data_IF_674041440088
#
_entry.id   IF_674041440088
#
_cell.length_a   1.000
_cell.length_b   1.000
_cell.length_c   1.000
_cell.angle_alpha   90.00
_cell.angle_beta   90.00
_cell.angle_gamma   90.00
#
_symmetry.space_group_name_H-M   'P 1'
#
loop_
_entity.id
_entity.type
_entity.pdbx_description
1 polymer ?
#
# COMPACT_ATOMS: atom_id res chain seq x y z
N UNK A 1 -9.63 11.27 -12.99
CA UNK A 1 -8.66 10.87 -11.99
C UNK A 1 -8.33 9.71 -10.80
N UNK A 2 -7.74 9.93 -10.49
CA UNK A 2 -7.52 8.67 -9.54
C UNK A 2 -7.19 9.57 -8.47
N UNK A 3 -7.75 11.31 -8.15
CA UNK A 3 -8.15 11.56 -6.71
C UNK A 3 -9.03 10.73 -6.47
N UNK A 4 -9.02 10.15 -4.76
CA UNK A 4 -10.23 9.69 -3.92
C UNK A 4 -10.01 10.81 -2.49
N UNK A 5 -11.08 11.36 -2.90
CA UNK A 5 -11.27 12.38 -1.77
C UNK A 5 -10.08 13.19 -1.33
N UNK A 6 -9.45 12.71 -0.45
CA UNK A 6 -8.72 13.69 0.64
C UNK A 6 -7.16 13.07 0.68
N UNK A 7 -7.09 11.61 -0.44
CA UNK A 7 -5.98 10.85 -0.38
C UNK A 7 -5.27 11.26 -1.75
N UNK A 8 -3.86 12.10 -1.65
CA UNK A 8 -3.26 12.50 -2.62
C UNK A 8 -2.20 11.74 -2.92
N UNK A 9 -2.47 11.67 -4.52
CA UNK A 9 -1.79 10.18 -5.16
C UNK A 9 -0.42 11.19 -6.07
N UNK A 10 0.53 10.66 -6.25
CA UNK A 10 1.70 10.88 -6.80
C UNK A 10 2.10 10.35 -7.26
N UNK A 11 2.81 10.46 -8.65
CA UNK A 11 3.82 9.44 -9.81
C UNK A 11 4.78 9.63 -9.54
N UNK A 12 5.91 8.74 -9.60
CA UNK A 12 7.27 9.12 -9.17
C UNK A 12 7.66 7.83 -9.74
N UNK A 13 9.24 8.18 -10.33
CA UNK A 13 10.13 7.33 -10.48
C UNK A 13 10.19 6.08 -9.41
N UNK A 14 10.21 4.89 -9.72
CA UNK A 14 10.24 3.94 -8.67
C UNK A 14 11.02 2.76 -9.57
N UNK A 15 11.47 1.60 -8.11
CA UNK A 15 12.34 0.85 -9.21
C UNK A 15 10.91 -0.22 -9.82
N UNK A 16 12.17 -1.38 -10.49
CA UNK A 16 11.31 -1.88 -11.75
C UNK A 16 10.72 -3.09 -10.37
N UNK A 17 9.27 -3.39 -10.54
CA UNK A 17 8.85 -4.21 -10.44
C UNK A 17 7.44 -3.98 -9.08
N UNK A 18 8.08 -2.83 -8.53
CA UNK A 18 6.90 -1.74 -7.60
C UNK A 18 6.14 -1.41 -8.23
N UNK A 19 5.27 -1.49 -7.65
CA UNK A 19 4.00 -0.95 -8.86
C UNK A 19 2.72 0.51 -7.88
N UNK A 20 3.41 0.27 -6.83
CA UNK A 20 3.11 1.76 -5.89
C UNK A 20 3.59 1.55 -4.23
N UNK A 21 2.77 2.36 -3.76
CA UNK A 21 3.14 2.44 -1.79
C UNK A 21 2.24 3.44 -0.97
N UNK A 22 1.29 2.50 -0.23
CA UNK A 22 0.95 3.19 0.64
C UNK A 22 2.07 4.00 1.92
N UNK A 23 1.61 5.46 1.84
CA UNK A 23 2.73 6.24 3.10
C UNK A 23 1.91 6.13 3.86
N UNK A 24 2.57 6.56 5.07
CA UNK A 24 2.03 6.92 6.71
C UNK A 24 1.52 8.01 7.15
N UNK A 25 1.63 9.25 6.31
CA UNK A 25 0.98 10.34 5.90
C UNK A 25 0.12 10.48 5.31
N UNK A 26 -0.60 9.34 4.78
CA UNK A 26 -1.99 9.17 3.97
C UNK A 26 -2.17 9.41 2.77
N UNK A 27 -0.83 9.41 1.93
CA UNK A 27 -0.75 9.62 0.62
C UNK A 27 -0.15 8.10 0.28
N UNK A 28 -0.81 7.83 -1.32
CA UNK A 28 -0.51 7.02 -2.13
C UNK A 28 0.80 7.38 -3.04
N UNK A 29 1.98 6.58 -3.62
CA UNK A 29 2.85 6.87 -4.88
C UNK A 29 2.65 5.86 -5.99
N UNK A 30 2.92 6.43 -6.64
CA UNK A 30 2.79 5.07 -7.90
C UNK A 30 3.87 5.32 -9.20
N UNK A 31 4.15 4.19 -9.62
CA UNK A 31 5.36 4.08 -10.38
C UNK A 31 5.06 4.70 -11.74
N UNK A 32 5.68 5.96 -11.82
CA UNK A 32 4.91 6.66 -13.19
C UNK A 32 5.51 5.61 -14.46
N UNK A 33 5.65 4.33 -14.38
CA UNK A 33 6.03 3.52 -15.76
C UNK A 33 4.56 3.05 -15.49
N UNK A 34 3.79 2.96 -14.96
CA UNK A 34 2.64 2.07 -14.85
C UNK A 34 2.26 2.97 -16.48
N UNK A 35 1.19 2.29 -17.10
CA UNK A 35 0.66 3.01 -18.22
C UNK A 35 -0.90 2.24 -18.06
N UNK A 36 -1.23 1.38 -17.82
CA UNK A 36 -2.47 0.72 -18.20
C UNK A 36 -3.34 1.16 -16.91
N UNK A 37 -4.23 2.00 -17.31
CA UNK A 37 -6.17 2.63 -16.62
C UNK A 37 -6.30 1.56 -15.64
N UNK A 38 -6.53 0.22 -15.85
CA UNK A 38 -7.10 -0.46 -15.08
C UNK A 38 -6.19 -1.51 -13.68
N UNK A 39 -4.99 -1.73 -14.76
CA UNK A 39 -3.59 -1.44 -13.53
C UNK A 39 -3.29 -0.51 -12.42
N UNK A 40 -3.61 0.72 -12.98
CA UNK A 40 -3.39 1.50 -12.06
C UNK A 40 -4.41 1.98 -11.39
N UNK A 41 -5.82 1.88 -11.59
CA UNK A 41 -6.94 1.86 -10.49
C UNK A 41 -7.37 0.28 -9.79
N UNK A 42 -6.35 -1.05 -9.87
CA UNK A 42 -6.51 -1.90 -8.92
C UNK A 42 -5.11 -1.30 -8.03
N UNK A 43 -4.08 -0.95 -8.32
CA UNK A 43 -3.13 -0.63 -7.54
C UNK A 43 -3.57 0.85 -6.77
N UNK A 44 -4.13 1.53 -7.12
CA UNK A 44 -5.10 2.57 -6.36
C UNK A 44 -5.61 2.04 -5.17
N UNK A 45 -6.49 0.71 -5.62
CA UNK A 45 -7.36 -0.10 -4.57
C UNK A 45 -6.92 -0.21 -3.30
N UNK A 46 -5.48 -1.27 -4.09
CA UNK A 46 -4.85 -2.13 -3.03
C UNK A 46 -4.41 -0.92 -1.83
N UNK A 47 -3.16 -0.18 -2.09
CA UNK A 47 -2.89 1.03 -1.77
C UNK A 47 -4.18 1.86 -0.91
N UNK A 48 -5.23 2.02 -1.11
CA UNK A 48 -6.22 2.69 -0.26
C UNK A 48 -6.59 1.74 0.73
N UNK A 49 -6.71 0.71 0.81
CA UNK A 49 -6.94 -0.34 2.03
C UNK A 49 -5.73 -0.04 2.98
N UNK A 50 -4.71 0.03 2.12
CA UNK A 50 -3.32 0.13 3.51
C UNK A 50 -3.52 1.40 4.04
N UNK A 51 -4.22 2.47 3.39
CA UNK A 51 -4.45 3.70 4.17
C UNK A 51 -5.20 3.71 4.90
N UNK A 52 -6.60 2.73 4.84
CA UNK A 52 -7.85 2.84 5.86
C UNK A 52 -7.35 2.56 6.84
N UNK A 53 -6.17 0.87 6.75
CA UNK A 53 -5.49 0.24 7.80
C UNK A 53 -4.83 1.50 9.11
N UNK A 54 -3.69 1.95 8.25
CA UNK A 54 -3.24 3.10 8.81
C UNK A 54 -4.41 4.33 9.73
N UNK A 55 -5.22 5.01 9.21
CA UNK A 55 -6.14 5.68 9.43
C UNK A 55 -6.69 5.35 10.75
N UNK A 56 -7.03 3.83 10.87
CA UNK A 56 -7.50 2.86 12.15
C UNK A 56 -6.87 2.62 13.08
N UNK A 57 -5.45 2.86 12.75
CA UNK A 57 -4.26 2.66 13.98
C UNK A 57 -3.67 1.38 13.95
N UNK A 58 -4.15 0.88 12.96
CA UNK A 58 -4.23 -0.91 12.91
C UNK A 58 -2.33 -1.74 12.19
N UNK A 59 -2.47 -0.49 11.52
CA UNK A 59 -0.84 -0.70 10.91
C UNK A 59 0.20 0.63 10.56
N UNK A 60 1.15 0.47 11.13
CA UNK A 60 1.68 1.67 10.79
C UNK A 60 3.45 0.96 10.16
N UNK A 61 4.38 1.80 9.93
CA UNK A 61 5.75 1.83 9.38
C UNK A 61 6.69 2.47 9.56
N UNK A 62 8.21 1.74 10.09
CA UNK A 62 8.76 2.57 10.40
C UNK A 62 10.03 2.04 9.48
N UNK A 63 11.49 2.72 9.68
CA UNK A 63 12.43 2.38 8.39
C UNK A 63 12.80 0.33 8.81
N UNK A 64 12.75 0.23 10.08
CA UNK A 64 13.22 -1.20 10.45
C UNK A 64 11.48 -2.22 10.79
N UNK A 65 10.23 -1.88 10.70
CA UNK A 65 9.62 -2.26 10.90
C UNK A 65 8.24 -2.09 10.61
N UNK A 66 7.61 -3.06 11.01
CA UNK A 66 5.93 -2.56 10.31
C UNK A 66 4.86 -3.26 11.80
N UNK A 67 4.02 -2.62 12.21
CA UNK A 67 3.15 -2.42 13.09
C UNK A 67 1.67 -3.09 13.17
N UNK A 68 1.20 -4.27 13.01
CA UNK A 68 -0.48 -4.67 12.76
C UNK A 68 -0.70 -4.99 13.73
N UNK A 69 -1.70 -4.41 14.26
CA UNK A 69 -2.99 -4.31 15.63
C UNK A 69 -2.05 -5.03 16.89
N UNK A 70 -0.90 -4.01 16.81
CA UNK A 70 -0.08 -3.72 18.17
C UNK A 70 1.01 -5.33 18.21
N UNK A 71 1.27 -5.81 16.94
CA UNK A 71 2.01 -6.32 16.45
C UNK A 71 3.67 -6.05 15.94
N UNK A 72 4.56 -6.51 16.47
CA UNK A 72 5.44 -5.75 15.56
C UNK A 72 6.45 -6.49 14.63
N UNK A 73 6.50 -6.29 13.54
CA UNK A 73 6.81 -7.51 12.55
C UNK A 73 8.24 -6.93 11.98
N UNK A 74 9.61 -7.22 11.85
CA UNK A 74 10.84 -7.16 11.35
C UNK A 74 10.67 -6.87 9.34
N UNK A 75 10.50 -5.80 9.38
CA UNK A 75 10.91 -5.56 7.86
C UNK A 75 11.88 -6.15 7.43
N UNK A 76 13.19 -6.82 7.66
CA UNK A 76 14.60 -7.71 7.52
C UNK A 76 14.49 -8.86 7.21
N UNK A 77 13.21 -9.29 7.90
CA UNK A 77 12.43 -10.83 7.85
C UNK A 77 11.72 -11.25 7.03
N UNK A 78 10.84 -10.69 6.92
CA UNK A 78 9.55 -10.82 5.65
C UNK A 78 9.74 -10.13 4.31
N UNK A 79 9.12 -10.71 3.75
CA UNK A 79 9.30 -10.30 2.00
C UNK A 79 7.65 -9.11 1.98
N UNK A 80 8.36 -8.00 1.58
CA UNK A 80 7.03 -7.24 1.56
C UNK A 80 6.03 -7.32 0.31
N UNK A 81 4.76 -7.12 0.64
CA UNK A 81 4.02 -7.45 -0.22
C UNK A 81 3.66 -8.76 -0.33
N UNK A 82 3.82 -9.98 0.10
CA UNK A 82 3.65 -11.18 0.51
C UNK A 82 2.15 -11.45 1.07
N UNK A 83 1.51 -12.44 0.13
CA UNK A 83 0.13 -12.41 0.47
C UNK A 83 -0.28 -13.04 1.82
N UNK A 84 0.73 -13.65 2.30
CA UNK A 84 0.59 -14.46 3.63
C UNK A 84 0.23 -13.14 5.13
N UNK A 85 0.99 -11.94 4.55
CA UNK A 85 0.77 -10.83 5.76
C UNK A 85 -0.39 -10.76 6.11
N UNK A 86 -1.07 -10.41 7.36
CA UNK A 86 -2.31 -10.20 7.59
C UNK A 86 -2.73 -8.49 6.66
N UNK A 87 -1.65 -7.96 7.07
CA UNK A 87 -2.39 -6.33 6.22
C UNK A 87 -2.21 -6.91 4.75
N UNK A 88 -1.54 -7.82 3.94
CA UNK A 88 -1.79 -7.84 2.69
C UNK A 88 -2.95 -9.23 2.78
N UNK A 89 -2.71 -9.82 3.28
CA UNK A 89 -4.47 -10.87 3.25
C UNK A 89 -5.31 -9.47 3.09
N UNK A 90 -5.53 -8.73 4.21
CA UNK A 90 -6.80 -7.73 3.79
C UNK A 90 -7.38 -7.36 2.37
N UNK A 91 -6.10 -6.43 2.25
CA UNK A 91 -5.75 -6.01 0.92
C UNK A 91 -6.26 -6.27 -0.21
N UNK A 92 -5.71 -7.70 -0.19
CA UNK A 92 -6.52 -8.89 -1.38
C UNK A 92 -7.73 -8.82 -1.39
N UNK A 93 -8.18 -9.68 -0.13
CA UNK A 93 -9.49 -9.95 0.22
C UNK A 93 -10.38 -9.06 -0.70
N UNK A 94 -10.14 -7.26 0.37
CA UNK A 94 -10.82 -6.07 -0.15
C UNK A 94 -11.43 -5.79 -1.62
N UNK A 95 -9.85 -5.96 -2.22
CA UNK A 95 -9.93 -5.44 -3.54
C UNK A 95 -10.27 -6.86 -4.92
N UNK A 96 -10.20 -8.03 -3.95
CA UNK A 96 -10.65 -8.85 -5.14
C UNK A 96 -11.82 -8.75 -6.13
N UNK A 97 -11.75 -9.23 -7.54
CA UNK A 97 -12.72 -8.87 -8.13
C UNK A 97 -13.48 -10.16 -8.51
#
# INVERSE_FOLDING_TARGET
PYSTDNTPIYNVDMEDGVLGKANNNGSITLNNKLKDPEQIDDVIDHEMVHIDQMKRGDLDYDDNSVMWKGKKYSRASMKEGAKNLPWEKEAYNKTKK
#
